data_IF_908883450892
#
_entry.id   IF_908883450892
#
_cell.length_a   1.000
_cell.length_b   1.000
_cell.length_c   1.000
_cell.angle_alpha   90.00
_cell.angle_beta   90.00
_cell.angle_gamma   90.00
#
_symmetry.space_group_name_H-M   'P 1'
#
loop_
_entity.id
_entity.type
_entity.pdbx_description
1 polymer ?
#
# COMPACT_ATOMS: atom_id res chain seq x y z
N UNK A 1 25.01 31.86 -22.42
CA UNK A 1 25.16 30.71 -21.87
C UNK A 1 24.59 29.90 -20.45
N UNK A 2 23.77 29.79 -20.92
CA UNK A 2 22.66 28.95 -19.89
C UNK A 2 23.18 27.15 -19.34
N UNK A 3 23.69 27.42 -18.31
CA UNK A 3 24.21 25.96 -17.99
C UNK A 3 22.99 24.97 -16.77
N UNK A 4 22.73 24.47 -17.62
CA UNK A 4 21.76 23.59 -17.50
C UNK A 4 22.19 22.80 -16.41
N UNK A 5 22.11 22.92 -15.23
CA UNK A 5 22.41 21.78 -13.87
C UNK A 5 21.28 20.59 -13.63
N UNK A 6 22.05 19.68 -15.00
CA UNK A 6 21.89 18.57 -14.49
C UNK A 6 22.34 17.97 -12.91
N UNK A 7 21.72 17.62 -12.26
CA UNK A 7 21.65 17.06 -10.78
C UNK A 7 20.39 15.60 -10.48
N UNK A 8 21.00 14.71 -12.00
CA UNK A 8 20.31 13.78 -11.43
C UNK A 8 21.26 12.78 -10.31
N UNK A 9 21.01 13.15 -9.26
CA UNK A 9 21.40 12.46 -8.04
C UNK A 9 20.58 10.94 -7.84
N UNK A 10 21.51 10.54 -8.45
CA UNK A 10 20.94 8.83 -8.59
C UNK A 10 20.84 8.70 -6.54
N UNK A 11 19.53 7.89 -6.98
CA UNK A 11 18.75 7.24 -5.66
C UNK A 11 19.78 5.92 -5.76
N UNK A 12 20.63 6.24 -4.01
CA UNK A 12 21.41 4.69 -4.09
C UNK A 12 19.79 3.42 -4.13
N UNK A 13 19.40 2.95 -4.68
CA UNK A 13 18.52 2.03 -5.02
C UNK A 13 18.89 0.84 -5.20
N UNK A 14 19.10 -0.21 -3.58
CA UNK A 14 18.83 -1.89 -4.12
C UNK A 14 17.73 -2.18 -4.44
N UNK A 15 18.08 -3.55 -4.81
CA UNK A 15 16.84 -4.30 -5.01
C UNK A 15 17.58 -5.85 -4.56
N UNK A 16 16.40 -6.53 -4.27
CA UNK A 16 16.34 -8.10 -3.64
C UNK A 16 15.52 -8.96 -4.59
N UNK A 17 15.87 -10.41 -4.19
CA UNK A 17 15.18 -11.50 -5.06
C UNK A 17 13.68 -11.58 -4.09
N UNK A 18 12.73 -11.07 -5.11
CA UNK A 18 11.82 -11.13 -4.69
C UNK A 18 10.94 -11.94 -5.64
N UNK A 19 10.14 -12.71 -5.24
CA UNK A 19 9.05 -13.56 -6.44
C UNK A 19 7.60 -13.86 -5.80
N UNK A 20 7.03 -14.06 -7.06
CA UNK A 20 5.63 -15.11 -6.86
C UNK A 20 5.43 -16.00 -6.19
N UNK A 21 4.45 -16.76 -5.87
CA UNK A 21 4.71 -18.16 -5.52
C UNK A 21 4.39 -18.91 -6.72
N UNK A 22 4.72 -18.17 -7.80
CA UNK A 22 4.59 -19.19 -9.10
C UNK A 22 6.11 -18.91 -9.72
N UNK A 23 7.07 -18.33 -8.49
CA UNK A 23 8.37 -18.40 -8.98
C UNK A 23 8.65 -17.15 -9.98
N UNK A 24 7.71 -16.30 -10.26
CA UNK A 24 8.14 -15.13 -11.03
C UNK A 24 8.65 -13.96 -10.60
N UNK A 25 9.79 -13.35 -11.04
CA UNK A 25 10.72 -12.35 -10.43
C UNK A 25 9.71 -11.09 -10.26
N UNK A 26 9.64 -10.33 -9.53
CA UNK A 26 9.06 -8.99 -8.68
C UNK A 26 9.75 -7.96 -9.00
N UNK A 27 9.29 -6.88 -9.89
CA UNK A 27 10.33 -5.76 -9.79
C UNK A 27 10.76 -5.16 -8.56
N UNK A 28 11.52 -4.74 -7.81
CA UNK A 28 11.13 -3.82 -6.42
C UNK A 28 12.74 -3.14 -6.65
N UNK A 29 12.46 -2.34 -5.42
CA UNK A 29 13.55 -1.19 -4.86
C UNK A 29 13.31 -0.61 -3.40
N UNK A 30 14.69 -0.71 -3.02
CA UNK A 30 14.86 -0.24 -1.48
C UNK A 30 15.26 0.92 -1.46
N UNK A 31 14.83 2.10 -0.72
CA UNK A 31 15.62 3.17 -0.55
C UNK A 31 15.28 3.53 0.60
N UNK A 32 16.82 3.43 1.13
CA UNK A 32 17.75 3.78 2.40
C UNK A 32 17.22 5.43 2.70
N UNK A 33 17.23 6.07 2.24
CA UNK A 33 17.09 7.70 2.33
C UNK A 33 15.50 8.40 1.98
N UNK A 34 15.00 8.79 3.02
CA UNK A 34 13.51 9.74 2.61
C UNK A 34 14.22 11.37 2.24
N UNK A 35 13.60 11.77 1.45
CA UNK A 35 14.00 13.22 0.86
C UNK A 35 13.15 13.95 1.11
N UNK A 36 13.42 15.47 1.72
CA UNK A 36 13.09 16.36 2.28
C UNK A 36 11.84 16.29 1.73
N UNK A 37 11.66 16.43 0.59
CA UNK A 37 10.37 16.37 -0.81
C UNK A 37 9.26 15.38 0.17
N UNK A 38 9.51 14.18 0.20
CA UNK A 38 8.78 13.47 0.81
C UNK A 38 8.90 13.75 2.41
N UNK A 39 9.74 14.24 3.89
CA UNK A 39 9.41 14.29 4.59
C UNK A 39 8.35 15.86 4.83
N UNK A 40 8.04 16.65 3.64
CA UNK A 40 6.85 17.78 3.85
C UNK A 40 5.71 17.38 3.88
N UNK A 41 5.67 16.18 2.77
CA UNK A 41 4.37 16.00 3.00
C UNK A 41 3.78 15.18 4.49
N UNK A 42 4.69 14.85 5.15
CA UNK A 42 4.00 14.27 6.61
C UNK A 42 2.92 15.10 6.98
N UNK A 43 3.40 16.22 7.26
CA UNK A 43 2.06 17.09 7.52
C UNK A 43 0.68 17.26 6.59
N UNK A 44 1.02 16.83 5.93
CA UNK A 44 -0.55 16.20 5.13
C UNK A 44 -1.23 15.57 5.78
N UNK A 45 -0.89 14.52 6.52
CA UNK A 45 -1.04 13.50 6.70
C UNK A 45 -1.95 13.52 8.14
N UNK A 46 -1.06 14.84 9.18
CA UNK A 46 -1.89 14.85 10.60
C UNK A 46 -3.13 15.56 10.35
N UNK A 47 -3.74 15.50 9.20
CA UNK A 47 -5.67 16.14 8.99
C UNK A 47 -5.97 15.21 9.21
N UNK A 48 -5.48 13.92 8.95
CA UNK A 48 -6.63 12.39 8.95
C UNK A 48 -6.48 11.81 10.64
N UNK A 49 -7.72 11.25 11.29
CA UNK A 49 -8.05 11.09 12.75
C UNK A 49 -7.78 9.74 12.24
N UNK A 50 -6.27 9.11 12.49
CA UNK A 50 -5.69 7.84 12.86
C UNK A 50 -6.02 6.98 13.79
N UNK A 51 -6.00 5.55 14.00
CA UNK A 51 -6.73 4.81 15.86
C UNK A 51 -5.37 4.65 15.77
N UNK A 52 -4.43 4.58 14.99
CA UNK A 52 -2.68 4.27 15.86
C UNK A 52 -1.93 4.57 14.39
N UNK A 53 -0.42 5.01 14.73
CA UNK A 53 0.46 5.03 13.97
C UNK A 53 1.45 3.81 14.50
N UNK A 54 2.05 3.29 13.40
CA UNK A 54 2.94 1.67 13.84
C UNK A 54 4.27 1.78 13.91
N UNK A 55 4.59 2.48 13.05
CA UNK A 55 6.27 3.27 12.65
C UNK A 55 6.67 4.47 12.81
N UNK A 56 7.81 4.05 12.38
CA UNK A 56 8.53 5.70 12.27
C UNK A 56 8.78 5.82 10.58
N UNK A 57 9.01 6.70 9.96
CA UNK A 57 9.16 7.38 8.72
C UNK A 57 10.19 6.70 8.16
N UNK A 58 9.68 6.13 7.03
CA UNK A 58 11.08 5.04 6.14
C UNK A 58 10.36 5.02 4.35
N UNK A 59 11.62 4.87 3.91
CA UNK A 59 11.60 4.65 2.62
C UNK A 59 12.03 3.18 1.81
N UNK A 60 11.92 2.67 3.13
CA UNK A 60 12.78 1.20 2.35
C UNK A 60 11.59 0.08 1.60
N UNK A 61 9.82 0.55 2.31
CA UNK A 61 9.51 -0.08 1.29
C UNK A 61 8.07 0.92 0.83
N UNK A 62 7.25 0.67 0.10
CA UNK A 62 6.18 1.40 0.21
C UNK A 62 4.60 0.59 0.64
N UNK A 63 3.52 1.25 0.20
CA UNK A 63 2.16 0.53 0.91
C UNK A 63 2.26 -0.67 0.18
N UNK A 64 2.27 -1.12 -1.00
CA UNK A 64 2.30 -2.39 -1.52
C UNK A 64 3.71 -3.27 -1.16
N UNK A 65 5.14 -3.10 -0.57
CA UNK A 65 5.85 -3.35 -0.05
C UNK A 65 5.25 -4.05 1.42
N UNK A 66 4.59 -3.02 2.38
CA UNK A 66 3.76 -3.53 3.47
C UNK A 66 2.96 -4.70 3.24
N UNK A 67 2.09 -4.64 2.67
CA UNK A 67 0.83 -5.73 1.88
C UNK A 67 1.56 -7.06 1.40
N UNK A 68 2.21 -6.60 0.51
CA UNK A 68 2.48 -8.22 -0.56
C UNK A 68 4.20 -8.59 -0.41
N UNK A 69 5.01 -7.38 0.24
CA UNK A 69 6.30 -7.95 -0.13
C UNK A 69 7.08 -8.11 1.74
N UNK A 70 5.77 -7.81 2.75
CA UNK A 70 5.94 -7.67 4.22
C UNK A 70 7.60 -7.05 4.73
N UNK A 71 7.01 -5.65 4.28
CA UNK A 71 8.10 -4.62 4.54
C UNK A 71 9.22 -4.55 4.07
N UNK A 72 9.70 -5.38 3.00
CA UNK A 72 10.96 -5.73 2.84
C UNK A 72 11.93 -4.83 1.51
N UNK A 73 10.51 -4.49 0.79
CA UNK A 73 10.89 -3.83 -0.63
C UNK A 73 9.76 -3.11 -0.75
N UNK A 74 9.86 -2.00 -1.95
CA UNK A 74 9.15 -0.94 -2.94
C UNK A 74 8.63 -1.59 -3.65
N UNK A 75 7.48 -2.48 -4.24
CA UNK A 75 7.47 -2.55 -5.66
C UNK A 75 6.55 -1.49 -6.64
N UNK A 76 7.13 -0.99 -7.67
CA UNK A 76 7.56 -0.14 -8.40
C UNK A 76 6.45 0.52 -9.25
N UNK A 77 5.48 -0.78 -9.76
CA UNK A 77 4.65 -0.79 -10.92
C UNK A 77 3.66 -1.43 -10.41
N UNK A 78 2.31 -0.83 -11.14
CA UNK A 78 0.66 -1.55 -11.06
C UNK A 78 0.78 -3.20 -11.82
N UNK A 79 2.23 -3.12 -12.53
CA UNK A 79 1.96 -4.18 -13.60
C UNK A 79 2.63 -5.50 -12.84
N UNK A 80 3.49 -5.31 -11.34
CA UNK A 80 3.86 -5.99 -10.37
C UNK A 80 2.74 -7.01 -9.85
N UNK A 81 1.50 -5.55 -9.08
CA UNK A 81 0.72 -5.82 -8.22
C UNK A 81 -0.37 -6.82 -9.13
N UNK A 82 -0.31 -6.43 -10.47
CA UNK A 82 -1.03 -7.25 -11.87
C UNK A 82 -0.86 -8.73 -11.37
N UNK A 83 0.85 -9.06 -11.42
CA UNK A 83 1.49 -10.65 -11.23
C UNK A 83 1.10 -10.65 -9.96
N UNK A 84 1.22 -9.83 -8.72
CA UNK A 84 0.88 -10.86 -7.67
C UNK A 84 -0.11 -11.51 -7.42
N UNK A 85 -1.18 -10.12 -7.87
CA UNK A 85 -2.74 -10.71 -7.31
C UNK A 85 -3.04 -12.29 -8.35
N UNK A 86 -2.36 -12.30 -9.31
CA UNK A 86 -2.64 -13.68 -10.40
C UNK A 86 -1.66 -14.44 -10.38
N UNK A 87 -0.72 -14.32 -10.11
CA UNK A 87 0.54 -15.59 -9.68
C UNK A 87 0.22 -16.21 -8.29
N UNK A 88 -0.06 -14.98 -6.90
CA UNK A 88 -0.14 -15.77 -5.87
C UNK A 88 -1.91 -15.91 -5.76
N UNK A 89 -2.46 -16.22 -6.62
CA UNK A 89 -3.76 -16.92 -5.99
C UNK A 89 -4.51 -15.95 -5.75
N UNK A 90 -4.98 -14.63 -5.54
CA UNK A 90 -5.76 -13.59 -4.92
C UNK A 90 -7.17 -13.61 -6.02
N UNK A 91 -8.30 -13.53 -5.05
CA UNK A 91 -9.44 -13.31 -5.69
C UNK A 91 -9.82 -12.21 -5.28
N UNK A 92 -10.55 -11.45 -6.38
CA UNK A 92 -11.26 -10.19 -5.61
C UNK A 92 -12.76 -11.06 -4.68
N UNK A 93 -12.98 -10.33 -3.92
CA UNK A 93 -14.27 -10.49 -3.15
C UNK A 93 -15.12 -9.50 -3.58
N UNK A 94 -16.16 -9.88 -3.85
CA UNK A 94 -17.66 -9.27 -3.78
C UNK A 94 -18.30 -8.76 -2.58
N UNK A 95 -18.20 -8.22 -1.95
CA UNK A 95 -18.81 -7.42 -0.39
C UNK A 95 -20.03 -7.66 -0.32
N UNK A 96 -21.02 -7.76 -1.64
CA UNK A 96 -22.38 -8.09 -1.98
C UNK A 96 -22.73 -9.58 -1.61
N UNK A 97 -22.10 -10.18 -2.30
CA UNK A 97 -22.28 -11.77 -2.02
C UNK A 97 -21.08 -12.95 -1.01
N UNK A 98 -19.91 -12.03 -0.30
CA UNK A 98 -18.94 -12.45 0.64
C UNK A 98 -18.50 -11.54 1.30
N UNK A 99 -18.28 -12.12 2.67
CA UNK A 99 -17.94 -11.37 3.91
C UNK A 99 -16.51 -10.89 3.70
N UNK A 100 -16.23 -9.81 3.71
CA UNK A 100 -14.99 -8.98 4.05
C UNK A 100 -14.28 -9.52 5.63
N UNK A 101 -13.03 -10.17 5.68
CA UNK A 101 -12.98 -10.88 6.89
C UNK A 101 -11.31 -9.89 7.22
N UNK A 102 -11.01 -10.35 8.31
CA UNK A 102 -9.44 -9.87 8.33
C UNK A 102 -8.33 -10.89 7.82
N UNK A 103 -7.49 -9.70 7.55
CA UNK A 103 -6.62 -10.53 6.65
C UNK A 103 -6.67 -10.37 5.23
N UNK A 104 -7.83 -10.12 4.93
CA UNK A 104 -8.27 -9.52 3.63
C UNK A 104 -7.07 -8.25 3.05
N UNK A 105 -6.71 -8.02 1.76
CA UNK A 105 -6.58 -7.06 1.15
C UNK A 105 -7.63 -5.85 0.58
N UNK A 106 -6.99 -4.53 1.22
CA UNK A 106 -7.60 -3.63 0.37
C UNK A 106 -6.49 -3.33 -0.44
N UNK A 107 -7.32 -2.59 -1.96
CA UNK A 107 -6.97 -2.07 -2.93
C UNK A 107 -7.32 -0.93 -3.27
N UNK A 108 -6.82 0.52 -3.61
CA UNK A 108 -7.37 1.63 -3.56
C UNK A 108 -6.92 1.71 -5.10
N UNK A 109 -7.77 2.28 -6.48
CA UNK A 109 -7.67 2.73 -7.52
C UNK A 109 -8.24 3.95 -7.74
N UNK A 110 -6.88 4.70 -8.85
CA UNK A 110 -7.11 6.12 -9.07
C UNK A 110 -6.97 5.75 -10.25
N UNK A 111 -7.78 6.77 -11.46
CA UNK A 111 -8.20 6.22 -12.69
C UNK A 111 -7.81 4.83 -13.71
N UNK A 112 -8.28 3.68 -12.66
CA UNK A 112 -8.05 2.52 -13.38
C UNK A 112 -6.86 1.51 -12.76
N UNK A 113 -6.12 2.65 -11.92
CA UNK A 113 -4.69 2.19 -11.66
C UNK A 113 -4.28 1.74 -10.36
N UNK A 114 -3.63 0.98 -9.72
CA UNK A 114 -3.65 0.63 -8.62
C UNK A 114 -2.44 2.20 -7.59
N UNK A 115 -3.05 2.78 -6.77
CA UNK A 115 -3.40 3.65 -6.03
C UNK A 115 -2.45 3.30 -4.41
N UNK A 116 -3.41 2.67 -4.05
CA UNK A 116 -2.53 2.22 -2.59
C UNK A 116 -3.38 0.67 -2.17
N UNK A 117 -2.82 0.47 -1.22
CA UNK A 117 -2.57 -0.89 -0.69
C UNK A 117 -3.07 -1.32 1.00
N UNK A 118 -3.99 -2.05 1.59
CA UNK A 118 -3.54 -2.35 2.82
C UNK A 118 -4.09 -3.91 3.44
N UNK A 119 -3.86 -3.64 4.69
CA UNK A 119 -4.81 -5.45 5.19
C UNK A 119 -5.45 -5.11 6.07
N UNK A 120 -6.97 -5.41 6.05
CA UNK A 120 -8.09 -5.21 7.02
C UNK A 120 -7.66 -5.99 8.27
N UNK A 121 -7.55 -5.51 9.20
CA UNK A 121 -7.75 -5.83 10.96
C UNK A 121 -9.10 -6.03 11.37
N UNK A 122 -10.08 -5.68 10.90
CA UNK A 122 -11.25 -5.92 11.44
C UNK A 122 -12.34 -5.51 10.59
N UNK A 123 -13.39 -5.86 10.83
CA UNK A 123 -14.71 -5.67 10.21
C UNK A 123 -15.46 -5.47 11.15
N UNK A 124 -16.55 -4.69 10.68
CA UNK A 124 -17.66 -4.18 11.99
C UNK A 124 -18.45 -5.27 11.79
N UNK A 125 -19.16 -5.29 12.94
CA UNK A 125 -20.19 -6.52 13.14
C UNK A 125 -21.62 -5.79 12.55
N UNK A 126 -22.49 -6.90 12.27
CA UNK A 126 -23.50 -6.34 11.94
C UNK A 126 -24.81 -5.64 12.15
N UNK A 127 -24.19 -5.74 13.98
CA UNK A 127 -25.00 -4.32 14.27
C UNK A 127 -24.31 -2.95 14.43
N UNK A 128 -23.32 -3.00 13.90
CA UNK A 128 -22.66 -1.49 14.19
C UNK A 128 -23.13 -0.85 12.66
N UNK A 129 -23.40 0.45 13.35
CA UNK A 129 -23.53 1.75 12.71
C UNK A 129 -22.47 2.32 11.33
N UNK A 130 -21.46 1.78 11.57
CA UNK A 130 -20.81 1.95 10.65
C UNK A 130 -20.10 0.81 10.27
N UNK A 131 -20.14 0.69 8.81
CA UNK A 131 -19.77 -0.42 8.10
C UNK A 131 -18.34 -0.68 7.72
N UNK A 132 -17.57 0.54 8.27
CA UNK A 132 -16.04 0.46 7.07
C UNK A 132 -15.26 -0.30 8.12
N UNK A 133 -14.46 -0.65 7.33
CA UNK A 133 -13.59 -2.14 8.02
C UNK A 133 -12.71 -1.07 8.50
N UNK A 134 -11.89 -1.21 9.45
CA UNK A 134 -10.45 -0.80 10.04
C UNK A 134 -8.97 -1.79 9.17
N UNK A 135 -8.22 -0.92 8.64
CA UNK A 135 -7.02 -1.32 7.90
C UNK A 135 -5.82 -0.69 8.18
N UNK A 136 -4.79 -1.48 8.37
CA UNK A 136 -3.46 -1.21 8.25
C UNK A 136 -3.02 -0.65 6.90
N UNK A 137 -2.43 -0.03 7.03
CA UNK A 137 -1.94 0.84 5.65
C UNK A 137 -0.64 1.49 6.08
N UNK A 138 0.16 1.78 4.63
CA UNK A 138 1.57 2.56 4.85
C UNK A 138 1.49 4.24 4.04
N UNK A 139 1.43 5.06 4.40
CA UNK A 139 1.34 6.39 3.79
C UNK A 139 2.50 6.59 3.54
N UNK A 140 2.72 6.88 1.92
CA UNK A 140 3.81 7.28 1.54
C UNK A 140 5.09 6.52 1.70
N UNK A 141 6.10 7.82 2.53
CA UNK A 141 6.95 7.41 3.32
C UNK A 141 7.11 7.68 4.85
N UNK A 142 6.24 7.97 5.30
CA UNK A 142 5.72 8.64 6.73
C UNK A 142 5.33 7.37 7.57
N UNK A 143 4.55 6.66 7.23
CA UNK A 143 4.20 5.57 8.55
C UNK A 143 3.27 4.69 8.36
N UNK A 144 3.14 3.10 8.65
CA UNK A 144 2.03 2.59 8.81
C UNK A 144 1.15 2.48 9.77
N UNK A 145 -0.09 2.71 9.05
CA UNK A 145 -1.41 3.64 9.98
C UNK A 145 -2.31 2.91 10.46
N UNK A 146 -2.97 2.34 11.32
CA UNK A 146 -4.08 2.12 11.44
C UNK A 146 -5.24 2.77 11.21
N UNK A 147 -6.37 2.84 10.61
CA UNK A 147 -7.52 3.44 9.99
C UNK A 147 -8.91 3.44 9.66
N UNK A 148 -9.97 3.58 9.91
CA UNK A 148 -11.25 3.49 8.67
C UNK A 148 -10.58 3.58 7.28
N UNK A 149 -11.23 2.44 6.53
CA UNK A 149 -10.94 2.26 5.20
C UNK A 149 -10.72 3.84 4.17
N UNK A 150 -12.15 4.02 4.44
CA UNK A 150 -12.31 5.39 3.72
C UNK A 150 -12.00 6.62 4.48
N UNK A 151 -11.09 6.62 5.52
CA UNK A 151 -10.30 7.45 6.50
C UNK A 151 -8.79 7.72 6.29
N UNK A 152 -8.73 8.30 5.30
CA UNK A 152 -7.13 8.22 4.18
C UNK A 152 -6.97 9.12 3.16
N UNK A 153 -6.07 9.73 2.95
CA UNK A 153 -6.10 10.16 1.80
C UNK A 153 -5.78 9.60 0.11
N UNK A 154 -6.89 8.36 0.28
CA UNK A 154 -6.85 7.97 -1.20
C UNK A 154 -8.19 8.27 -1.25
N UNK A 155 -8.32 7.30 -2.57
CA UNK A 155 -9.86 7.51 -3.01
C UNK A 155 -10.48 6.21 -2.58
N UNK A 156 -11.05 6.42 -1.64
CA UNK A 156 -12.45 5.23 -1.24
C UNK A 156 -13.26 4.95 -2.61
N UNK A 157 -13.49 5.59 -3.02
CA UNK A 157 -14.77 5.47 -4.06
C UNK A 157 -14.07 4.19 -5.07
N UNK A 158 -13.39 3.63 -5.41
CA UNK A 158 -12.84 2.99 -5.93
C UNK A 158 -12.41 1.38 -5.14
N UNK A 159 -12.73 1.07 -4.39
CA UNK A 159 -11.68 -0.16 -3.94
C UNK A 159 -12.51 -1.08 -4.07
N UNK A 160 -11.11 -1.90 -3.88
CA UNK A 160 -11.63 -3.69 -3.81
C UNK A 160 -11.01 -4.16 -3.29
N UNK A 161 -11.96 -5.52 -2.84
CA UNK A 161 -11.06 -6.47 -1.65
C UNK A 161 -10.51 -7.61 -2.20
N UNK A 162 -9.74 -8.18 -1.99
CA UNK A 162 -8.50 -9.69 -2.52
C UNK A 162 -8.73 -10.61 -0.97
N UNK A 163 -8.62 -11.62 -1.29
CA UNK A 163 -8.45 -13.05 -0.68
C UNK A 163 -7.40 -14.09 -1.59
N UNK A 164 -6.44 -14.80 -0.95
CA UNK A 164 -6.28 -15.97 -1.47
C UNK A 164 -7.00 -16.78 -0.76
N UNK A 165 -7.50 -17.83 -2.39
CA UNK A 165 -7.98 -18.86 -1.78
C UNK A 165 -7.40 -20.23 -2.15
N UNK A 166 -7.33 -20.95 -1.38
CA UNK A 166 -7.30 -22.50 -1.25
C UNK A 166 -7.54 -23.14 -2.39
#
# INVERSE_FOLDING_TARGET
MEKIISSSSQKDTSSIHFETRKGTPIRNAQSLKISRFQQSQFSEYSRYDVLAVRTQPTGYYNCHGMTFGSRRVEIISSKEIDKILTEDDYEEIDPKKENILPGDVIMYFSEGDFEHSGIVLNVPSKNDYIKIPVVCSKWGCWSEVIHYANNCPYDFSQTKYYRIKK
#
